data_IF_507599972390
#
_entry.id   IF_507599972390
#
_cell.length_a   1.000
_cell.length_b   1.000
_cell.length_c   1.000
_cell.angle_alpha   90.00
_cell.angle_beta   90.00
_cell.angle_gamma   90.00
#
_symmetry.space_group_name_H-M   'P 1'
#
loop_
_entity.id
_entity.type
_entity.pdbx_description
1 polymer ?
#
# COMPACT_ATOMS: atom_id res chain seq x y z
N UNK A 1 -11.94 1.57 20.06
CA UNK A 1 -13.58 1.88 20.09
C UNK A 1 -13.95 3.18 19.59
N UNK A 2 -13.28 4.61 18.93
CA UNK A 2 -12.91 5.40 18.84
C UNK A 2 -13.34 5.43 16.78
N UNK A 3 -12.57 4.68 15.91
CA UNK A 3 -13.02 4.83 14.47
C UNK A 3 -14.48 4.46 14.16
N UNK A 4 -15.46 3.61 15.25
CA UNK A 4 -16.46 3.62 15.10
C UNK A 4 -17.47 5.22 15.02
N UNK A 5 -17.26 6.28 15.46
CA UNK A 5 -18.29 7.79 15.55
C UNK A 5 -17.43 8.14 13.94
N UNK A 6 -16.03 8.49 13.35
CA UNK A 6 -15.95 9.18 12.57
C UNK A 6 -16.67 8.38 11.08
N UNK A 7 -16.80 7.12 10.86
CA UNK A 7 -17.76 6.71 9.93
C UNK A 7 -19.59 6.71 10.00
N UNK A 8 -20.10 7.32 11.13
CA UNK A 8 -21.66 7.57 11.18
C UNK A 8 -21.70 9.28 11.19
N UNK A 9 -20.46 9.86 11.91
CA UNK A 9 -20.57 11.32 11.02
C UNK A 9 -20.24 11.48 9.47
N UNK A 10 -19.89 10.56 8.44
CA UNK A 10 -20.25 11.08 7.28
C UNK A 10 -21.01 10.42 6.55
N UNK A 11 -21.92 9.33 6.87
CA UNK A 11 -23.64 9.01 6.50
C UNK A 11 -24.07 10.20 6.57
N UNK A 12 -24.28 10.61 7.70
CA UNK A 12 -25.77 11.88 7.92
C UNK A 12 -25.13 12.86 6.91
N UNK A 13 -23.91 13.53 6.41
CA UNK A 13 -23.89 14.11 5.01
C UNK A 13 -24.70 14.03 3.79
N UNK A 14 -24.69 12.83 3.49
CA UNK A 14 -25.45 12.38 2.29
C UNK A 14 -26.96 12.27 2.46
N UNK A 15 -27.46 12.74 4.06
CA UNK A 15 -28.96 12.50 3.97
C UNK A 15 -29.30 14.52 4.43
N UNK A 16 -28.81 15.03 4.45
CA UNK A 16 -29.00 16.64 4.87
C UNK A 16 -30.06 16.93 3.68
N UNK A 17 -30.93 17.92 3.69
CA UNK A 17 -31.43 18.60 2.72
C UNK A 17 -30.42 19.85 2.59
N UNK A 18 -30.47 19.82 0.93
CA UNK A 18 -29.23 20.82 0.05
C UNK A 18 -29.46 22.27 0.69
N UNK A 19 -30.00 22.73 1.23
CA UNK A 19 -30.56 24.21 1.55
C UNK A 19 -30.06 24.86 2.86
N UNK A 20 -29.18 23.90 4.09
CA UNK A 20 -28.71 24.60 5.02
C UNK A 20 -27.21 24.64 5.45
N UNK A 21 -26.15 24.26 4.66
CA UNK A 21 -24.52 23.82 4.53
C UNK A 21 -24.06 24.97 3.71
N UNK A 22 -24.90 25.87 3.29
CA UNK A 22 -24.57 26.92 1.93
C UNK A 22 -23.30 28.08 2.02
N UNK A 23 -22.73 28.51 3.27
CA UNK A 23 -22.23 29.42 3.52
C UNK A 23 -21.34 29.05 4.42
N UNK A 24 -20.64 28.27 5.45
CA UNK A 24 -18.82 28.22 5.71
C UNK A 24 -18.21 26.80 5.34
N UNK A 25 -19.00 26.16 5.18
CA UNK A 25 -17.73 24.71 4.61
C UNK A 25 -17.50 24.62 3.69
N UNK A 26 -17.98 25.34 2.75
CA UNK A 26 -17.78 25.28 0.93
C UNK A 26 -16.04 25.30 0.91
N UNK A 27 -15.75 25.87 1.71
CA UNK A 27 -13.89 25.69 1.54
C UNK A 27 -13.28 24.45 1.55
N UNK A 28 -13.25 23.61 2.29
CA UNK A 28 -12.39 22.56 2.65
C UNK A 28 -12.79 20.87 2.39
N UNK A 29 -13.49 20.68 0.73
CA UNK A 29 -14.03 19.73 0.37
C UNK A 29 -13.59 19.92 -1.09
N UNK A 30 -13.60 21.27 -1.55
CA UNK A 30 -13.74 21.60 -3.15
C UNK A 30 -13.30 20.65 -4.31
N UNK A 31 -12.10 20.06 -4.21
CA UNK A 31 -11.76 19.51 -5.15
C UNK A 31 -12.30 18.00 -5.44
N UNK A 32 -12.74 17.11 -4.23
CA UNK A 32 -13.14 16.18 -3.93
C UNK A 32 -15.11 16.06 -4.56
N UNK A 33 -15.56 17.29 -3.94
CA UNK A 33 -17.03 16.95 -4.15
C UNK A 33 -17.15 17.74 -5.99
N UNK A 34 -15.95 18.58 -6.33
CA UNK A 34 -16.34 18.91 -7.87
C UNK A 34 -15.92 17.22 -8.81
N UNK A 35 -14.68 16.85 -8.29
CA UNK A 35 -14.41 15.50 -8.63
C UNK A 35 -15.90 14.40 -9.11
N UNK A 36 -16.30 14.26 -8.03
CA UNK A 36 -17.75 13.03 -7.35
C UNK A 36 -18.88 13.77 -8.23
N UNK A 37 -18.63 14.92 -8.63
CA UNK A 37 -20.19 14.96 -9.69
C UNK A 37 -19.89 14.69 -10.58
N UNK A 38 -19.08 14.70 -11.73
CA UNK A 38 -18.42 14.00 -12.89
C UNK A 38 -18.15 12.72 -13.07
N UNK A 39 -17.14 12.09 -12.17
CA UNK A 39 -16.32 11.08 -12.32
C UNK A 39 -17.83 9.96 -11.90
N UNK A 40 -17.43 8.67 -12.65
CA UNK A 40 -18.50 7.62 -13.19
C UNK A 40 -17.90 6.42 -12.18
N UNK A 41 -18.56 5.70 -10.77
CA UNK A 41 -18.53 4.83 -10.24
C UNK A 41 -19.87 3.79 -10.57
N UNK A 42 -18.97 2.66 -11.44
CA UNK A 42 -19.33 1.72 -12.12
C UNK A 42 -19.97 0.04 -11.01
N UNK A 43 -19.62 0.23 -9.98
CA UNK A 43 -19.30 -0.56 -9.10
C UNK A 43 -19.45 -0.23 -8.03
N UNK A 44 -20.26 -1.53 -6.76
CA UNK A 44 -20.35 -0.94 -5.42
C UNK A 44 -19.48 -0.48 -4.41
N UNK A 45 -18.35 -1.22 -4.86
CA UNK A 45 -17.40 -1.62 -4.36
C UNK A 45 -16.51 -0.46 -4.55
N UNK A 46 -16.26 0.01 -5.40
CA UNK A 46 -15.09 1.09 -5.77
C UNK A 46 -16.02 2.28 -5.41
N UNK A 47 -16.96 2.21 -5.64
CA UNK A 47 -18.10 3.64 -4.98
C UNK A 47 -18.26 3.71 -3.21
N UNK A 48 -18.24 2.48 -2.41
CA UNK A 48 -18.02 2.72 -1.20
C UNK A 48 -16.33 3.36 -0.85
N UNK A 49 -15.62 3.04 -1.55
CA UNK A 49 -13.85 3.19 -1.10
C UNK A 49 -14.17 4.81 -1.37
N UNK A 50 -14.28 5.03 -2.80
CA UNK A 50 -14.45 6.65 -3.39
C UNK A 50 -15.10 7.05 -2.24
N UNK A 51 -15.88 6.86 -2.02
CA UNK A 51 -16.94 8.21 -1.03
C UNK A 51 -16.35 8.30 0.42
N UNK A 52 -15.69 6.77 0.78
CA UNK A 52 -15.30 6.72 2.27
C UNK A 52 -14.19 7.40 2.55
N UNK A 53 -12.97 7.22 1.33
CA UNK A 53 -11.18 7.65 1.85
C UNK A 53 -10.57 9.02 0.77
N UNK A 54 -11.46 8.73 -0.70
CA UNK A 54 -11.18 9.89 -0.99
C UNK A 54 -11.79 11.21 -0.65
N UNK A 55 -12.39 11.58 0.33
CA UNK A 55 -12.74 12.87 0.87
C UNK A 55 -11.72 13.22 2.16
N UNK A 56 -11.13 12.18 2.87
CA UNK A 56 -9.89 12.08 3.50
C UNK A 56 -9.15 12.44 3.25
N UNK A 57 -8.02 11.80 2.27
CA UNK A 57 -7.35 11.94 1.32
C UNK A 57 -7.42 13.17 0.79
N UNK A 58 -8.14 14.04 -0.31
CA UNK A 58 -8.58 15.21 -0.23
C UNK A 58 -7.66 16.46 0.71
N UNK A 59 -8.87 16.31 1.86
CA UNK A 59 -8.48 17.14 3.07
C UNK A 59 -7.18 16.49 3.80
N UNK A 60 -6.31 15.57 3.55
CA UNK A 60 -4.98 15.51 3.74
C UNK A 60 -4.71 16.18 3.55
N UNK A 61 -4.28 16.39 1.84
CA UNK A 61 -3.40 16.96 1.04
C UNK A 61 -3.56 18.48 1.30
N UNK A 62 -4.61 19.17 1.38
CA UNK A 62 -4.97 20.37 1.96
C UNK A 62 -4.73 20.95 3.19
N UNK A 63 -4.85 19.71 4.12
CA UNK A 63 -4.12 20.16 5.25
C UNK A 63 -2.75 19.90 5.47
N UNK A 64 -1.88 19.92 4.71
CA UNK A 64 -0.45 19.93 4.42
C UNK A 64 -0.29 20.98 3.02
N UNK A 65 -1.18 21.71 2.63
CA UNK A 65 -0.88 22.54 2.04
C UNK A 65 -0.69 22.63 0.34
N UNK A 66 -0.85 21.39 0.04
CA UNK A 66 -1.26 21.10 -2.08
C UNK A 66 -2.40 22.04 -2.22
N UNK A 67 -1.98 22.58 -3.29
CA UNK A 67 -2.68 23.29 -4.21
C UNK A 67 -3.70 22.67 -4.97
N UNK A 68 -4.62 23.11 -5.35
CA UNK A 68 -5.78 22.65 -5.91
C UNK A 68 -5.58 21.88 -7.09
N UNK A 69 -4.48 22.17 -8.05
CA UNK A 69 -3.83 21.07 -8.93
C UNK A 69 -3.78 20.07 -8.48
N UNK A 70 -2.02 20.03 -7.37
CA UNK A 70 -1.90 19.45 -7.29
C UNK A 70 -2.89 18.22 -6.20
N UNK A 71 -3.94 18.38 -5.55
CA UNK A 71 -4.53 17.79 -5.31
C UNK A 71 -5.90 17.08 -5.97
N UNK A 72 -6.04 17.39 -7.21
CA UNK A 72 -6.89 17.37 -8.42
C UNK A 72 -5.99 16.19 -9.33
N UNK A 73 -5.04 16.24 -9.17
CA UNK A 73 -3.95 15.31 -9.90
C UNK A 73 -3.63 14.13 -8.99
N UNK A 74 -3.73 14.14 -7.46
CA UNK A 74 -3.59 12.60 -6.70
C UNK A 74 -4.94 12.21 -6.30
N UNK A 75 -6.09 13.20 -6.82
CA UNK A 75 -7.26 12.29 -6.06
C UNK A 75 -7.53 11.81 -7.47
N UNK A 76 -7.36 12.20 -8.80
CA UNK A 76 -7.33 11.43 -10.43
C UNK A 76 -6.75 9.89 -10.23
N UNK A 77 -5.29 10.05 -9.83
CA UNK A 77 -4.81 9.22 -10.12
C UNK A 77 -5.42 8.06 -8.65
N UNK A 78 -5.59 8.56 -7.54
CA UNK A 78 -5.96 7.51 -6.85
C UNK A 78 -7.55 6.95 -7.46
N UNK A 79 -7.90 7.66 -8.11
CA UNK A 79 -9.56 7.31 -8.71
C UNK A 79 -8.99 6.03 -9.58
N UNK A 80 -8.37 6.50 -10.73
CA UNK A 80 -7.77 5.85 -11.92
C UNK A 80 -6.92 4.72 -11.62
N UNK A 81 -6.08 4.59 -10.48
CA UNK A 81 -5.25 3.40 -10.68
C UNK A 81 -5.19 2.69 -9.63
N UNK A 82 -5.55 3.48 -8.20
CA UNK A 82 -5.72 2.73 -6.60
C UNK A 82 -7.29 2.37 -6.53
N UNK A 83 -7.74 3.19 -6.69
CA UNK A 83 -9.65 2.21 -6.33
C UNK A 83 -9.76 1.28 -6.87
N UNK A 84 -9.65 0.85 -8.27
CA UNK A 84 -10.16 -0.44 -8.98
C UNK A 84 -9.08 -1.68 -7.90
N UNK A 85 -8.15 -1.36 -7.09
CA UNK A 85 -7.34 -2.51 -6.88
C UNK A 85 -7.78 -3.09 -5.01
N UNK A 86 -8.62 -1.92 -4.16
CA UNK A 86 -8.95 -1.92 -3.26
C UNK A 86 -9.74 -3.45 -2.94
N UNK A 87 -10.28 -4.13 -3.83
CA UNK A 87 -11.26 -5.20 -3.63
C UNK A 87 -12.30 -4.54 -3.22
N UNK A 88 -13.24 -6.06 -2.35
CA UNK A 88 -14.80 -5.93 -2.43
C UNK A 88 -14.64 -4.66 -1.00
N UNK A 89 -15.82 -4.36 -1.16
CA UNK A 89 -16.57 -3.64 0.26
C UNK A 89 -16.37 -4.75 1.54
N UNK A 90 -16.05 -3.42 2.85
CA UNK A 90 -16.25 -4.36 4.42
C UNK A 90 -17.74 -4.80 4.22
N UNK A 91 -18.41 -5.94 5.21
CA UNK A 91 -19.97 -6.14 5.33
C UNK A 91 -20.45 -4.62 5.98
N UNK A 92 -21.94 -4.54 6.09
CA UNK A 92 -22.52 -2.93 7.21
C UNK A 92 -21.68 -3.44 8.45
N UNK A 93 -21.18 -4.91 8.82
CA UNK A 93 -20.79 -4.47 10.28
C UNK A 93 -19.47 -3.98 10.53
N UNK A 94 -18.60 -3.99 9.35
CA UNK A 94 -17.42 -3.44 9.07
C UNK A 94 -16.40 -4.63 8.72
N UNK A 95 -16.71 -5.94 8.68
CA UNK A 95 -15.71 -6.88 8.84
C UNK A 95 -15.19 -7.41 6.88
N UNK A 96 -14.25 -7.75 7.01
CA UNK A 96 -13.51 -7.72 5.29
C UNK A 96 -14.67 -9.08 4.95
N UNK A 97 -14.66 -8.78 3.60
CA UNK A 97 -15.60 -10.27 2.29
C UNK A 97 -14.40 -10.57 1.48
N UNK A 98 -14.11 -11.36 2.31
CA UNK A 98 -13.15 -12.44 0.82
C UNK A 98 -11.78 -12.41 1.05
N UNK A 99 -11.07 -11.32 1.45
CA UNK A 99 -9.96 -11.28 1.67
C UNK A 99 -9.43 -10.28 2.91
N UNK A 100 -8.61 -10.88 3.85
CA UNK A 100 -8.26 -10.43 5.11
C UNK A 100 -6.69 -9.79 5.29
N UNK A 101 -6.62 -8.61 4.58
CA UNK A 101 -5.87 -7.93 4.62
C UNK A 101 -4.52 -7.72 6.06
N UNK A 102 -3.34 -7.86 6.00
CA UNK A 102 -2.71 -7.97 6.79
C UNK A 102 -2.39 -6.35 7.35
N UNK A 103 -2.40 -5.61 6.12
CA UNK A 103 -2.00 -4.36 6.07
C UNK A 103 -2.51 -3.36 7.52
N UNK A 104 -4.03 -3.95 7.54
CA UNK A 104 -4.64 -2.81 9.02
C UNK A 104 -5.01 -3.97 10.29
N UNK A 105 -4.74 -3.23 11.40
CA UNK A 105 -5.57 -4.52 12.41
C UNK A 105 -7.02 -4.73 12.14
N UNK A 106 -7.66 -4.04 11.40
CA UNK A 106 -9.11 -3.80 10.99
C UNK A 106 -9.15 -4.78 9.77
N UNK A 107 -8.10 -5.34 9.16
CA UNK A 107 -8.15 -5.87 7.95
C UNK A 107 -8.60 -5.15 6.55
N UNK A 108 -8.71 -3.82 6.74
CA UNK A 108 -8.97 -3.14 5.82
C UNK A 108 -7.40 -3.16 4.53
N UNK A 109 -7.87 -2.80 3.59
CA UNK A 109 -6.54 -3.23 2.31
C UNK A 109 -5.77 -1.31 1.94
N UNK A 110 -6.27 -1.03 2.43
CA UNK A 110 -5.95 0.93 3.02
C UNK A 110 -5.72 1.24 3.97
N UNK A 111 -4.19 2.07 4.24
CA UNK A 111 -3.86 3.35 4.94
C UNK A 111 -3.59 4.81 4.68
N UNK A 112 -4.04 5.80 4.97
CA UNK A 112 -3.74 6.91 5.19
C UNK A 112 -2.22 7.13 5.68
N UNK A 113 -1.19 8.14 5.92
CA UNK A 113 -0.70 8.63 7.00
C UNK A 113 -0.03 9.70 5.81
N UNK A 114 0.53 10.56 7.08
CA UNK A 114 1.41 11.47 6.98
C UNK A 114 2.86 11.64 7.24
N UNK A 115 4.05 12.02 5.90
CA UNK A 115 5.24 12.48 6.11
C UNK A 115 5.60 13.93 6.88
N UNK A 116 5.86 14.07 8.31
CA UNK A 116 5.76 14.95 8.93
C UNK A 116 7.42 15.57 8.82
N UNK A 117 7.45 16.48 7.70
CA UNK A 117 8.62 17.44 7.55
C UNK A 117 9.37 17.94 8.55
N UNK A 118 10.64 18.47 8.51
CA UNK A 118 11.21 19.41 9.60
C UNK A 118 10.45 20.80 9.63
N UNK A 119 10.63 21.06 8.09
CA UNK A 119 10.55 22.40 7.64
C UNK A 119 9.23 22.65 7.42
N UNK A 120 8.59 23.86 6.88
CA UNK A 120 7.74 24.46 6.38
C UNK A 120 7.41 23.82 5.03
N UNK A 121 6.23 23.22 4.40
CA UNK A 121 6.35 22.79 3.44
C UNK A 121 7.53 21.21 3.21
N UNK A 122 7.88 20.75 4.09
CA UNK A 122 8.22 19.46 3.75
C UNK A 122 7.42 18.43 4.10
N UNK A 123 6.57 19.01 4.65
CA UNK A 123 5.18 17.89 4.67
C UNK A 123 4.84 16.94 3.90
N UNK A 124 4.67 15.70 3.80
CA UNK A 124 3.69 15.09 2.80
C UNK A 124 2.57 13.93 2.59
N UNK A 125 1.57 13.73 1.96
CA UNK A 125 0.60 12.88 2.11
C UNK A 125 0.83 11.41 1.83
N UNK A 126 1.12 9.86 2.74
CA UNK A 126 0.85 8.55 1.99
C UNK A 126 0.09 7.95 1.77
N UNK A 127 -0.18 7.03 1.31
CA UNK A 127 -0.82 6.45 1.38
C UNK A 127 -0.62 4.29 1.39
N UNK A 128 -0.82 3.56 1.74
CA UNK A 128 -0.82 2.54 1.24
C UNK A 128 -1.38 1.23 1.09
N UNK A 129 -1.39 0.19 0.26
CA UNK A 129 -2.84 -0.48 0.05
C UNK A 129 -2.25 -1.86 -0.17
N UNK A 130 -2.60 -2.84 -0.10
CA UNK A 130 -2.74 -3.86 -0.29
C UNK A 130 -3.75 -4.14 -1.78
N UNK A 131 -3.02 -4.52 -2.93
CA UNK A 131 -3.96 -4.48 -4.08
C UNK A 131 -4.51 -5.86 -3.90
N UNK A 132 -5.68 -5.74 -3.85
CA UNK A 132 -6.57 -7.05 -3.75
C UNK A 132 -7.77 -7.45 -4.75
N UNK A 133 -6.78 -8.62 -5.97
CA UNK A 133 -7.72 -9.43 -6.89
C UNK A 133 -9.22 -9.28 -6.81
N UNK A 134 -10.19 -9.54 -7.59
CA UNK A 134 -11.40 -10.09 -7.56
C UNK A 134 -11.71 -11.44 -7.21
N UNK A 135 -10.49 -12.47 -7.27
CA UNK A 135 -10.47 -13.47 -6.51
C UNK A 135 -10.09 -14.00 -6.03
N UNK A 136 -8.95 -12.96 -5.42
CA UNK A 136 -8.42 -13.12 -3.84
C UNK A 136 -9.09 -14.21 -3.15
N UNK A 137 -8.08 -15.20 -2.29
CA UNK A 137 -8.78 -15.69 -1.38
C UNK A 137 -9.83 -17.14 -1.52
N UNK A 138 -9.90 -16.96 -3.10
CA UNK A 138 -10.53 -18.27 -3.85
C UNK A 138 -9.98 -19.00 -4.49
N UNK A 139 -10.02 -20.36 -5.10
CA UNK A 139 -9.30 -21.44 -5.50
C UNK A 139 -8.68 -21.06 -6.72
N UNK A 140 -9.12 -19.96 -7.64
CA UNK A 140 -8.72 -19.50 -8.60
C UNK A 140 -6.92 -18.14 -8.19
N UNK A 141 -7.32 -17.68 -7.00
CA UNK A 141 -6.59 -16.67 -6.68
C UNK A 141 -6.41 -17.02 -4.82
N UNK A 142 -5.56 -17.82 -4.45
CA UNK A 142 -5.96 -17.70 -2.84
C UNK A 142 -4.91 -17.24 -2.24
N UNK A 143 -3.57 -16.57 -2.68
CA UNK A 143 -2.59 -16.16 -2.12
C UNK A 143 -2.74 -14.54 -2.38
N UNK A 144 -4.09 -14.12 -3.24
CA UNK A 144 -4.11 -12.71 -3.83
C UNK A 144 -2.60 -11.91 -5.04
N UNK A 145 -2.01 -12.84 -5.65
CA UNK A 145 -0.69 -13.13 -6.18
C UNK A 145 -0.82 -11.91 -7.44
N UNK A 146 -1.94 -11.71 -7.97
CA UNK A 146 -2.18 -11.62 -9.30
C UNK A 146 -2.32 -9.60 -9.56
N UNK A 147 -3.23 -9.23 -8.71
CA UNK A 147 -3.75 -7.52 -8.25
C UNK A 147 -2.45 -7.25 -8.42
N UNK A 148 -1.53 -7.23 -7.32
CA UNK A 148 -0.13 -6.49 -7.42
C UNK A 148 0.70 -6.12 -8.99
N UNK A 149 1.04 -7.87 -9.27
CA UNK A 149 1.55 -7.11 -11.12
C UNK A 149 1.12 -6.01 -12.01
N UNK A 150 -0.57 -6.57 -12.32
CA UNK A 150 -1.44 -6.08 -12.88
C UNK A 150 -1.62 -4.27 -12.25
N UNK A 151 -1.35 -4.02 -11.18
CA UNK A 151 -1.62 -2.92 -10.30
C UNK A 151 -0.01 -2.00 -11.13
N UNK A 152 1.20 -2.73 -10.69
CA UNK A 152 2.40 -1.84 -11.21
C UNK A 152 2.74 -1.90 -12.70
N UNK A 153 1.96 -2.96 -13.35
CA UNK A 153 2.19 -2.73 -14.83
C UNK A 153 1.11 -1.61 -15.07
N UNK A 154 -0.15 -1.10 -14.49
CA UNK A 154 -0.61 -0.57 -15.10
C UNK A 154 -0.47 1.46 -14.58
N UNK A 155 0.62 1.15 -13.54
CA UNK A 155 1.12 2.44 -13.20
C UNK A 155 2.05 3.01 -14.15
N UNK A 156 2.44 2.32 -15.32
CA UNK A 156 3.26 2.93 -16.25
C UNK A 156 2.62 4.27 -16.90
N UNK A 157 2.01 4.35 -17.16
CA UNK A 157 1.42 5.57 -17.41
C UNK A 157 1.51 7.16 -16.84
N UNK A 158 0.79 6.55 -15.22
CA UNK A 158 1.04 7.68 -14.33
C UNK A 158 2.74 8.30 -14.20
N UNK A 159 3.75 7.33 -13.93
CA UNK A 159 4.56 7.37 -14.02
C UNK A 159 5.77 7.62 -14.75
N UNK A 160 5.66 7.71 -16.02
CA UNK A 160 6.18 7.39 -17.18
C UNK A 160 7.39 6.98 -17.33
N UNK A 161 8.84 7.78 -16.93
CA UNK A 161 10.13 7.44 -16.72
C UNK A 161 10.71 6.81 -15.39
N UNK A 162 10.31 7.70 -14.52
CA UNK A 162 10.30 7.22 -13.25
C UNK A 162 9.83 5.82 -12.35
N UNK A 163 9.10 5.16 -12.79
CA UNK A 163 9.01 3.90 -12.61
C UNK A 163 9.82 2.99 -13.24
N UNK A 164 10.87 2.55 -12.43
CA UNK A 164 11.53 1.37 -12.65
C UNK A 164 11.18 -0.63 -11.60
N UNK A 165 11.10 -1.10 -12.25
CA UNK A 165 10.67 -2.34 -11.51
C UNK A 165 11.83 -3.71 -11.59
N UNK A 166 13.14 -3.30 -11.88
CA UNK A 166 14.45 -4.20 -11.88
C UNK A 166 14.31 -4.59 -10.33
N UNK A 167 14.24 -3.91 -9.57
CA UNK A 167 14.54 -4.64 -8.04
C UNK A 167 13.23 -4.82 -7.55
N UNK A 168 12.34 -4.42 -7.61
CA UNK A 168 10.99 -5.33 -7.49
C UNK A 168 10.58 -6.95 -7.92
N UNK A 169 11.26 -6.92 -9.43
CA UNK A 169 11.07 -8.17 -9.87
C UNK A 169 11.86 -9.16 -9.15
N UNK A 170 13.19 -8.71 -9.05
CA UNK A 170 14.15 -9.66 -8.04
C UNK A 170 13.47 -9.71 -6.90
N UNK A 171 13.41 -9.04 -6.31
CA UNK A 171 12.86 -8.98 -4.68
C UNK A 171 11.54 -9.88 -4.38
N UNK A 172 10.19 -9.63 -5.46
CA UNK A 172 9.12 -10.44 -5.97
C UNK A 172 9.71 -11.83 -5.72
N UNK A 173 10.33 -12.20 -6.55
CA UNK A 173 10.85 -13.47 -6.96
C UNK A 173 11.45 -14.13 -5.96
N UNK A 174 12.35 -13.49 -4.96
CA UNK A 174 13.07 -14.13 -3.69
C UNK A 174 12.50 -14.18 -2.82
N UNK A 175 11.16 -13.15 -2.31
CA UNK A 175 10.47 -12.87 -1.17
C UNK A 175 9.34 -13.79 -0.81
N UNK A 176 8.43 -14.14 -2.39
CA UNK A 176 7.48 -14.28 -2.16
C UNK A 176 7.17 -15.82 -2.43
N UNK A 177 5.60 -16.18 -2.83
CA UNK A 177 5.24 -17.70 -3.77
C UNK A 177 4.40 -17.67 -4.59
N UNK A 178 4.27 -17.98 -5.20
CA UNK A 178 3.43 -18.38 -6.61
C UNK A 178 2.22 -19.53 -6.30
N UNK A 179 2.57 -20.31 -4.48
CA UNK A 179 1.57 -21.20 -4.24
C UNK A 179 1.81 -23.01 -4.53
N UNK A 180 2.74 -23.17 -5.62
CA UNK A 180 2.75 -24.62 -6.08
C UNK A 180 3.19 -25.37 -4.72
N UNK A 181 4.07 -25.16 -4.18
CA UNK A 181 4.30 -26.26 -3.29
C UNK A 181 3.51 -25.99 -1.76
N UNK A 182 2.75 -24.83 -1.68
CA UNK A 182 2.24 -24.56 -0.35
C UNK A 182 0.82 -24.88 -0.55
N UNK A 183 0.29 -25.95 0.94
CA UNK A 183 -1.03 -26.02 1.01
C UNK A 183 -1.97 -25.15 1.81
N UNK A 184 -2.59 -24.01 1.10
CA UNK A 184 -2.99 -22.69 1.08
C UNK A 184 -4.14 -23.19 3.01
N UNK A 185 -4.60 -24.05 2.43
CA UNK A 185 -5.87 -24.74 3.94
C UNK A 185 -4.88 -24.21 4.98
N UNK A 186 -3.51 -24.54 5.17
CA UNK A 186 -2.96 -24.85 6.77
C UNK A 186 -2.68 -23.36 6.64
N UNK A 187 -2.22 -22.73 6.07
CA UNK A 187 -2.19 -21.28 6.41
C UNK A 187 -3.35 -20.07 6.91
N UNK A 188 -2.46 -19.77 8.18
CA UNK A 188 -3.84 -18.88 8.80
C UNK A 188 -4.00 -17.54 7.88
N UNK A 189 -4.94 -17.21 8.23
CA UNK A 189 -5.68 -16.17 7.18
C UNK A 189 -5.08 -15.19 7.29
N UNK A 190 -4.60 -14.64 8.46
CA UNK A 190 -3.37 -13.18 8.52
C UNK A 190 -2.23 -13.33 7.78
N UNK A 191 -1.76 -15.06 7.92
CA UNK A 191 -0.72 -14.98 7.21
C UNK A 191 -0.31 -15.22 5.64
N UNK A 192 -1.68 -14.45 4.54
CA UNK A 192 -1.66 -14.93 3.29
C UNK A 192 -1.34 -13.65 2.66
N UNK A 193 -1.19 -12.35 3.08
CA UNK A 193 -0.46 -11.52 2.43
C UNK A 193 0.81 -11.59 2.33
N UNK A 194 1.36 -10.88 0.87
CA UNK A 194 2.69 -11.06 0.22
C UNK A 194 3.41 -9.71 -0.11
N UNK A 195 2.43 -8.56 -0.49
CA UNK A 195 2.73 -7.50 -1.02
C UNK A 195 1.64 -6.69 -0.80
N UNK A 196 2.57 -5.21 0.03
CA UNK A 196 1.86 -3.96 -0.24
C UNK A 196 2.59 -2.98 -1.25
N UNK A 197 1.80 -1.79 -1.55
CA UNK A 197 2.78 -1.01 -2.58
C UNK A 197 2.14 0.56 -1.45
N UNK A 198 3.14 1.52 -1.51
CA UNK A 198 2.78 2.82 -1.05
C UNK A 198 2.87 3.90 -2.16
N UNK A 199 2.21 5.14 -1.70
CA UNK A 199 1.87 5.84 -2.73
C UNK A 199 3.00 7.36 -1.41
N UNK A 200 4.05 7.91 -2.20
CA UNK A 200 4.30 8.84 -1.99
C UNK A 200 3.75 10.25 -2.33
N UNK A 201 2.70 11.20 -2.49
CA UNK A 201 1.91 12.15 -3.18
C UNK A 201 3.01 13.51 -3.04
N UNK A 202 4.34 13.34 -3.89
CA UNK A 202 5.08 14.30 -3.98
C UNK A 202 4.43 15.48 -5.71
N UNK A 203 4.98 16.73 -5.05
CA UNK A 203 4.36 17.77 -5.77
C UNK A 203 4.38 17.23 -7.28
N UNK A 204 4.98 16.64 -7.96
CA UNK A 204 5.22 16.29 -9.19
C UNK A 204 4.06 14.98 -9.73
N UNK A 205 4.89 13.65 -9.53
CA UNK A 205 4.17 12.64 -9.67
C UNK A 205 4.30 12.07 -8.27
N UNK A 206 3.04 10.64 -8.02
CA UNK A 206 3.59 9.56 -6.78
C UNK A 206 5.32 9.24 -7.08
N UNK A 207 5.72 8.88 -6.23
CA UNK A 207 6.75 7.70 -6.12
C UNK A 207 5.94 6.30 -5.22
N UNK A 208 6.19 5.69 -5.88
CA UNK A 208 6.26 3.80 -5.58
C UNK A 208 6.99 3.19 -4.90
N UNK A 209 6.55 2.89 -3.65
CA UNK A 209 7.19 1.90 -2.97
C UNK A 209 6.72 0.45 -3.18
N UNK A 210 7.13 -0.76 -3.10
CA UNK A 210 6.58 -1.94 -2.51
C UNK A 210 7.28 -2.62 -1.42
N UNK A 211 6.71 -3.59 -0.68
CA UNK A 211 6.78 -3.63 0.33
C UNK A 211 6.65 -5.33 0.21
N UNK A 212 7.49 -6.62 0.52
CA UNK A 212 6.96 -7.94 0.73
C UNK A 212 7.16 -8.64 1.81
N UNK A 213 6.56 -9.38 2.31
CA UNK A 213 6.41 -10.45 3.22
C UNK A 213 6.64 -11.79 2.98
N UNK A 214 7.81 -12.08 3.24
CA UNK A 214 8.73 -13.05 3.38
C UNK A 214 8.35 -14.60 3.48
N UNK A 215 7.37 -14.83 4.74
CA UNK A 215 6.90 -15.73 5.64
C UNK A 215 6.53 -16.65 4.66
N UNK A 216 5.44 -16.71 4.01
CA UNK A 216 5.64 -17.63 2.88
C UNK A 216 6.61 -18.53 2.20
N UNK A 217 7.05 -17.50 1.82
CA UNK A 217 8.34 -18.17 0.99
C UNK A 217 9.21 -18.59 2.09
N UNK A 218 9.44 -18.00 3.00
CA UNK A 218 10.15 -18.76 4.06
C UNK A 218 10.02 -20.39 4.62
N UNK A 219 8.28 -20.93 4.38
CA UNK A 219 7.79 -22.60 4.38
C UNK A 219 8.07 -22.78 3.34
N UNK A 220 8.10 -22.18 2.47
CA UNK A 220 7.72 -22.96 0.99
C UNK A 220 9.53 -23.27 0.56
N UNK A 221 10.47 -22.33 1.06
CA UNK A 221 11.87 -22.84 0.76
C UNK A 221 11.99 -23.78 1.79
N UNK A 222 11.61 -24.10 2.84
CA UNK A 222 12.37 -24.40 3.91
C UNK A 222 13.57 -23.65 4.57
N UNK A 223 13.52 -22.62 4.34
CA UNK A 223 14.56 -21.31 5.23
C UNK A 223 14.21 -20.03 5.66
N UNK A 224 15.00 -19.06 6.15
CA UNK A 224 14.98 -18.54 7.40
C UNK A 224 14.44 -17.05 6.11
N UNK A 225 13.34 -16.44 7.11
CA UNK A 225 13.11 -14.83 5.91
C UNK A 225 15.08 -14.39 5.70
N UNK A 226 15.22 -14.18 6.60
CA UNK A 226 16.72 -13.69 6.81
C UNK A 226 17.94 -13.71 5.65
N UNK A 227 17.53 -15.59 5.16
CA UNK A 227 18.55 -16.20 4.10
C UNK A 227 18.24 -15.63 2.78
N UNK A 228 16.45 -15.53 2.84
CA UNK A 228 16.10 -15.13 1.50
C UNK A 228 16.50 -13.48 1.19
N UNK A 229 16.20 -12.48 2.54
CA UNK A 229 16.72 -10.92 2.09
C UNK A 229 18.35 -11.11 1.91
N UNK A 230 18.99 -11.87 2.35
CA UNK A 230 20.50 -11.99 1.97
C UNK A 230 20.40 -12.30 0.44
N UNK A 231 19.95 -13.08 -0.17
CA UNK A 231 19.87 -13.41 -1.33
C UNK A 231 19.43 -12.51 -2.15
N UNK A 232 18.41 -11.95 -1.93
CA UNK A 232 17.51 -11.20 -2.69
C UNK A 232 18.92 -9.84 -2.82
N UNK A 233 19.76 -9.73 -1.77
CA UNK A 233 20.34 -8.36 -1.53
C UNK A 233 21.34 -8.81 -2.39
N UNK A 234 21.94 -9.72 -2.60
CA UNK A 234 23.45 -10.27 -2.78
C UNK A 234 22.65 -10.83 -4.46
N UNK A 235 21.71 -10.83 -5.03
CA UNK A 235 21.12 -10.35 -6.81
C UNK A 235 21.29 -9.43 -6.93
N UNK A 236 21.26 -8.46 -6.29
CA UNK A 236 21.35 -6.85 -6.56
C UNK A 236 22.14 -5.92 -6.17
N UNK A 237 23.34 -7.01 -5.29
CA UNK A 237 24.73 -6.19 -5.56
C UNK A 237 25.04 -5.21 -6.18
N UNK A 238 25.28 -5.64 -7.61
CA UNK A 238 25.96 -4.46 -8.56
C UNK A 238 24.91 -3.48 -8.64
N UNK A 239 24.18 -3.47 -8.26
CA UNK A 239 23.01 -1.90 -8.24
C UNK A 239 23.08 -1.21 -7.00
N UNK A 240 23.09 -1.70 -6.07
CA UNK A 240 23.24 -0.75 -4.60
C UNK A 240 24.74 -0.35 -4.07
N UNK A 241 25.82 -0.78 -4.72
CA UNK A 241 27.00 -0.32 -4.75
C UNK A 241 27.87 -0.52 -3.34
N UNK A 242 28.86 -0.58 -3.18
CA UNK A 242 29.09 -1.25 -1.64
C UNK A 242 29.75 -0.90 -0.50
N UNK A 243 29.82 0.77 -0.76
CA UNK A 243 29.06 1.20 0.53
C UNK A 243 27.71 0.41 1.36
N UNK A 244 26.62 0.44 0.66
CA UNK A 244 25.42 0.20 0.87
C UNK A 244 25.20 -1.32 1.42
N UNK A 245 25.97 -1.96 0.62
CA UNK A 245 26.19 -3.70 0.68
C UNK A 245 27.26 -4.11 1.81
N UNK A 246 28.01 -3.11 2.25
CA UNK A 246 28.86 -2.62 3.97
C UNK A 246 27.74 -2.60 4.77
N UNK A 247 27.11 -1.80 4.73
CA UNK A 247 26.05 -1.32 5.89
C UNK A 247 24.75 -2.57 6.11
N UNK A 248 24.42 -3.39 4.71
CA UNK A 248 23.86 -4.53 4.78
C UNK A 248 24.40 -5.46 5.79
N UNK A 249 25.69 -5.75 4.95
CA UNK A 249 26.77 -6.97 5.74
C UNK A 249 27.02 -6.69 7.49
N UNK A 250 26.95 -5.52 7.76
CA UNK A 250 27.34 -5.27 9.17
C UNK A 250 25.58 -5.31 10.03
N UNK A 251 24.80 -4.85 9.27
CA UNK A 251 23.73 -4.90 9.95
C UNK A 251 23.16 -6.53 9.84
N UNK A 252 23.48 -7.31 8.82
CA UNK A 252 23.35 -9.08 9.05
C UNK A 252 24.24 -9.46 10.25
N UNK A 253 25.64 -9.20 10.61
CA UNK A 253 26.66 -9.63 11.32
C UNK A 253 25.74 -9.13 13.00
N UNK A 254 25.26 -8.13 12.74
CA UNK A 254 25.39 -7.95 14.13
C UNK A 254 23.49 -8.24 14.39
N UNK A 255 22.97 -8.60 13.82
CA UNK A 255 21.82 -9.71 14.03
C UNK A 255 21.66 -10.71 14.38
N UNK A 256 23.18 -11.40 13.59
CA UNK A 256 23.50 -12.88 14.19
C UNK A 256 24.43 -12.74 15.40
N UNK A 257 24.25 -11.69 15.94
CA UNK A 257 25.13 -12.14 17.50
C UNK A 257 23.70 -12.31 18.35
N UNK A 258 22.43 -11.78 18.12
CA UNK A 258 21.42 -12.62 18.90
C UNK A 258 21.37 -14.17 18.87
N UNK A 259 21.27 -14.58 20.05
CA UNK A 259 20.88 -16.36 20.04
C UNK A 259 19.62 -16.65 18.80
N UNK A 260 20.06 -17.35 18.34
CA UNK A 260 18.91 -18.16 17.50
C UNK A 260 17.95 -18.70 18.15
N UNK A 261 17.84 -18.64 19.16
CA UNK A 261 16.97 -19.66 20.02
C UNK A 261 16.27 -18.75 21.40
N UNK A 262 16.58 -17.34 21.28
CA UNK A 262 16.45 -15.87 21.54
C UNK A 262 14.89 -15.35 21.18
N UNK A 263 13.82 -15.33 22.46
CA UNK A 263 12.38 -14.37 21.90
C UNK A 263 12.70 -13.00 21.62
N UNK A 264 13.76 -12.22 21.89
CA UNK A 264 14.35 -11.09 22.10
C UNK A 264 14.85 -10.97 20.52
N UNK A 265 15.20 -12.20 19.81
CA UNK A 265 15.79 -11.55 18.40
C UNK A 265 15.09 -10.90 17.73
N UNK A 266 15.35 -10.01 16.78
CA UNK A 266 14.68 -9.30 15.75
C UNK A 266 14.57 -9.99 15.07
N UNK A 267 13.37 -10.08 14.06
CA UNK A 267 12.94 -10.49 12.97
C UNK A 267 12.64 -9.45 11.85
N UNK A 268 13.16 -9.92 10.77
CA UNK A 268 12.28 -9.39 9.70
C UNK A 268 11.13 -9.41 9.07
N UNK A 269 10.00 -8.81 9.47
CA UNK A 269 8.64 -8.93 9.08
C UNK A 269 8.40 -8.63 7.67
N UNK A 270 8.80 -7.86 7.29
CA UNK A 270 8.48 -7.19 6.13
C UNK A 270 9.77 -6.10 5.60
N UNK A 271 10.25 -6.69 3.51
CA UNK A 271 11.48 -5.28 3.10
C UNK A 271 10.36 -4.46 2.18
N UNK A 272 11.03 -3.42 2.33
CA UNK A 272 10.18 -2.28 1.57
C UNK A 272 11.42 -1.81 0.13
N UNK A 273 11.02 -1.24 -0.42
CA UNK A 273 11.84 -1.02 -1.73
C UNK A 273 11.36 -0.20 -2.22
N UNK A 274 12.02 1.25 -2.89
CA UNK A 274 11.52 2.28 -4.09
C UNK A 274 11.49 1.73 -5.27
N UNK A 275 10.78 1.83 -5.95
CA UNK A 275 10.38 1.48 -7.25
C UNK A 275 11.06 2.86 -8.51
N UNK A 276 12.14 2.64 -7.93
CA UNK A 276 12.92 3.92 -9.08
C UNK A 276 14.41 3.14 -9.84
N UNK A 277 14.91 3.78 -10.57
CA UNK A 277 16.50 2.94 -10.86
C UNK A 277 17.13 2.39 -10.10
N UNK A 278 17.64 1.39 -10.28
CA UNK A 278 18.24 0.56 -8.88
C UNK A 278 19.24 1.52 -8.17
N UNK A 279 20.00 2.12 -8.65
CA UNK A 279 21.12 2.94 -8.04
C UNK A 279 20.49 4.21 -7.44
N UNK A 280 19.18 4.37 -7.14
CA UNK A 280 18.52 5.45 -6.44
C UNK A 280 17.88 4.64 -5.38
N UNK A 281 17.47 3.32 -5.68
CA UNK A 281 16.35 2.83 -4.65
C UNK A 281 17.47 2.25 -3.63
N UNK A 282 16.18 2.60 -2.41
CA UNK A 282 16.70 2.06 -0.93
C UNK A 282 15.72 1.07 -0.84
N UNK A 283 16.57 -0.02 0.57
CA UNK A 283 15.59 -1.06 0.84
C UNK A 283 15.80 -0.72 1.95
#
# INVERSE_FOLDING_TARGET
MQTARLFQGNLNLAAAKPRELEKNEQGNLGVWLSLNQWLRLFDEDTRFWWVTTAPILGRMMELVGYDQDAQQKHLLFYYIYVLPSLGRRPSPEGYPTGWNSFMTDDNSPLELSWDWGIAEGESSVRFSIEPIGKYAGTPADPLNQKMVFQLVDGLRPAFHHTLDLTVFDVFSEALTTSREKLDTRKISVEGRSQYFVAFDLDVGHPRLKAYFMPGLKAVEANASVFELVVKAMDSCEVHFGPLFMQAFRRFNSDLATFSATSSDRPEVEIVGIDCVIPAKSRV
#
